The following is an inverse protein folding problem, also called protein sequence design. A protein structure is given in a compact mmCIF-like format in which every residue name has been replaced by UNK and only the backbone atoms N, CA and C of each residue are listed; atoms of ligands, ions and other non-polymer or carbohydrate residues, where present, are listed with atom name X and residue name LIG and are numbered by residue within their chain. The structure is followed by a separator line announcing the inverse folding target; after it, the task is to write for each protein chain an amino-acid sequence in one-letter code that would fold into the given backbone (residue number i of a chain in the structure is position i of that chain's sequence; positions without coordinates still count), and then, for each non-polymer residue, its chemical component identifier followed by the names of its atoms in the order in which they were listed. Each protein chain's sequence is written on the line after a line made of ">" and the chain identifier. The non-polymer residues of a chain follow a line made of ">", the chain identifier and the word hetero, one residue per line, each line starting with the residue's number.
data_IF_793115057807
#
_entry.id   IF_793115057807
#
_cell.length_a   1.000
_cell.length_b   1.000
_cell.length_c   1.000
_cell.angle_alpha   90.00
_cell.angle_beta   90.00
_cell.angle_gamma   90.00
#
_symmetry.space_group_name_H-M   'P 1'
#
loop_
_entity.id
_entity.type
_entity.pdbx_description
1 polymer ?
#
# COMPACT_ATOMS: atom_id res chain seq x y z
N UNK A 1 10.34 -4.29 12.82
CA UNK A 1 11.70 -3.98 12.37
C UNK A 1 12.56 -5.49 11.82
N UNK A 2 13.07 -6.20 11.25
CA UNK A 2 13.64 -7.59 11.33
C UNK A 2 14.31 -7.23 10.20
N UNK A 3 16.28 -7.51 10.60
CA UNK A 3 16.86 -6.70 9.72
C UNK A 3 17.77 -8.09 9.35
N UNK A 4 17.57 -8.71 8.52
CA UNK A 4 18.22 -10.16 7.89
C UNK A 4 19.95 -9.77 7.47
N UNK A 5 20.42 -10.35 8.70
CA UNK A 5 21.78 -10.26 8.52
C UNK A 5 22.60 -11.22 7.16
N UNK A 6 23.06 -10.66 5.95
CA UNK A 6 24.28 -11.29 5.02
C UNK A 6 25.07 -12.18 6.12
N UNK A 7 25.13 -12.95 6.32
CA UNK A 7 26.21 -14.33 6.93
C UNK A 7 25.26 -15.25 7.25
N UNK A 8 25.30 -16.20 7.51
CA UNK A 8 25.61 -17.73 7.56
C UNK A 8 25.27 -18.25 9.36
N UNK A 9 24.88 -17.14 10.16
CA UNK A 9 24.52 -17.58 11.79
C UNK A 9 23.18 -17.86 11.72
N UNK A 10 22.39 -18.35 12.35
CA UNK A 10 20.62 -17.99 12.61
C UNK A 10 20.59 -16.76 13.38
N UNK A 11 19.42 -16.47 12.94
CA UNK A 11 19.37 -15.07 14.03
C UNK A 11 18.92 -15.47 15.07
N UNK A 12 20.15 -14.56 15.82
CA UNK A 12 19.09 -14.59 17.33
C UNK A 12 18.14 -13.77 17.49
N UNK A 13 17.30 -14.89 18.50
CA UNK A 13 15.86 -14.13 18.90
C UNK A 13 15.99 -13.31 19.18
N UNK A 14 14.89 -12.04 18.44
CA UNK A 14 14.76 -10.84 19.24
C UNK A 14 13.59 -11.39 20.53
N UNK A 15 14.47 -11.15 21.71
CA UNK A 15 12.95 -11.44 22.80
C UNK A 15 13.06 -10.17 22.65
N UNK A 16 11.52 -10.42 22.81
CA UNK A 16 10.51 -9.22 23.29
C UNK A 16 10.19 -9.41 24.73
N UNK A 17 11.14 -8.98 25.23
CA UNK A 17 11.15 -8.75 26.43
C UNK A 17 11.55 -7.37 27.28
N UNK A 18 10.43 -6.80 27.94
CA UNK A 18 10.38 -5.17 28.14
C UNK A 18 11.24 -6.04 29.58
N UNK A 19 12.11 -4.67 30.64
CA UNK A 19 13.42 -4.79 31.21
C UNK A 19 12.89 -5.24 32.56
N UNK A 20 11.37 -5.72 32.63
CA UNK A 20 10.11 -6.11 34.02
C UNK A 20 10.01 -7.47 33.61
N UNK A 21 9.95 -7.86 32.09
CA UNK A 21 9.47 -9.15 32.05
C UNK A 21 10.58 -10.38 31.35
N UNK A 22 10.07 -11.54 31.74
CA UNK A 22 11.41 -12.63 31.74
C UNK A 22 10.79 -12.70 30.09
N UNK A 23 11.40 -14.06 29.53
CA UNK A 23 10.76 -14.34 28.17
C UNK A 23 9.54 -15.30 28.31
N UNK A 24 8.72 -15.65 29.52
CA UNK A 24 7.98 -16.54 30.15
C UNK A 24 6.90 -15.38 30.25
N UNK A 25 6.66 -14.22 29.75
CA UNK A 25 5.55 -13.72 30.59
C UNK A 25 5.36 -13.33 32.02
N UNK A 26 6.16 -13.44 32.82
CA UNK A 26 6.12 -12.99 33.97
C UNK A 26 6.84 -11.55 34.44
N UNK A 27 6.14 -10.69 34.84
CA UNK A 27 6.65 -9.52 35.85
C UNK A 27 6.75 -10.02 37.14
N UNK A 28 8.51 -9.57 37.51
CA UNK A 28 8.61 -9.51 38.60
C UNK A 28 9.60 -7.84 39.27
N UNK A 29 8.63 -7.63 40.02
CA UNK A 29 8.62 -6.19 40.72
C UNK A 29 8.62 -6.59 42.60
N UNK A 30 9.44 -6.09 42.99
CA UNK A 30 9.77 -6.51 44.22
C UNK A 30 8.93 -6.80 45.54
N UNK A 31 7.69 -6.00 44.74
CA UNK A 31 6.44 -6.21 45.56
C UNK A 31 5.06 -6.58 44.77
N UNK A 32 5.36 -6.81 43.51
CA UNK A 32 4.23 -7.54 42.78
C UNK A 32 4.96 -8.88 41.75
N UNK A 33 3.44 -10.10 41.68
CA UNK A 33 4.49 -11.03 41.05
C UNK A 33 2.68 -11.10 40.53
N UNK A 34 2.48 -11.94 39.23
CA UNK A 34 1.36 -12.37 38.71
C UNK A 34 1.44 -13.06 37.01
N UNK A 35 0.00 -13.30 36.47
CA UNK A 35 0.26 -13.45 35.70
C UNK A 35 -0.29 -12.39 34.71
N UNK A 36 0.51 -12.22 33.32
CA UNK A 36 -0.02 -11.38 32.55
C UNK A 36 -0.46 -11.79 31.42
N UNK A 37 -1.74 -10.68 31.08
CA UNK A 37 -2.35 -11.02 29.95
C UNK A 37 -1.88 -9.96 28.59
N UNK A 38 -0.89 -10.59 28.18
CA UNK A 38 -0.28 -10.34 26.40
C UNK A 38 -1.36 -9.87 25.52
N UNK A 39 -1.57 -8.91 24.95
CA UNK A 39 -2.08 -9.01 23.84
C UNK A 39 -1.51 -8.09 22.96
N UNK A 40 -1.01 -8.48 21.31
CA UNK A 40 -0.77 -7.53 20.22
C UNK A 40 -2.34 -6.82 19.72
N UNK A 41 -1.17 -5.75 19.95
CA UNK A 41 -2.65 -4.37 19.08
C UNK A 41 -2.04 -4.71 17.70
N UNK A 42 -2.80 -4.38 16.64
CA UNK A 42 -2.33 -4.56 14.99
C UNK A 42 -2.85 -2.96 14.72
N UNK A 43 -1.48 -1.86 15.38
CA UNK A 43 -1.56 -0.87 15.33
C UNK A 43 -0.24 0.00 15.03
N UNK A 44 0.28 1.15 14.05
CA UNK A 44 1.73 2.06 14.35
C UNK A 44 0.77 3.30 14.88
N UNK A 45 1.93 4.49 14.88
CA UNK A 45 1.57 5.65 14.61
C UNK A 45 0.73 6.48 13.82
N UNK A 46 0.26 5.63 12.75
CA UNK A 46 -0.11 5.78 11.52
C UNK A 46 -1.29 5.17 10.65
N UNK A 47 -1.29 4.16 11.28
CA UNK A 47 -2.60 3.04 10.64
C UNK A 47 -3.04 2.28 11.83
N UNK A 48 -4.15 1.67 11.56
CA UNK A 48 -5.14 0.70 12.94
C UNK A 48 -5.50 -0.17 11.69
N UNK A 49 -5.29 -1.44 12.21
CA UNK A 49 -5.74 -2.58 11.89
C UNK A 49 -7.46 -2.81 12.18
N UNK A 50 -8.30 -2.57 11.72
CA UNK A 50 -9.69 -2.71 12.33
C UNK A 50 -10.73 -4.09 12.05
N UNK A 51 -11.72 -3.87 13.26
CA UNK A 51 -12.87 -4.63 12.49
C UNK A 51 -13.99 -3.61 11.98
N UNK A 52 -15.48 -4.64 12.07
CA UNK A 52 -16.80 -3.48 11.38
C UNK A 52 -16.48 -2.32 11.79
N UNK A 53 -16.73 -2.22 13.09
CA UNK A 53 -16.94 -1.58 13.75
C UNK A 53 -15.69 -0.05 14.00
N UNK A 54 -14.63 -0.53 13.38
CA UNK A 54 -13.57 0.63 13.74
C UNK A 54 -12.36 0.70 15.01
N UNK A 55 -12.94 -0.53 15.62
CA UNK A 55 -12.21 -0.45 16.72
C UNK A 55 -10.95 -1.46 16.42
N UNK A 56 -9.62 -1.74 17.02
CA UNK A 56 -8.19 -1.95 17.00
C UNK A 56 -8.38 -3.58 16.83
N UNK A 57 -8.29 -4.17 15.62
CA UNK A 57 -7.75 -5.81 16.32
C UNK A 57 -6.51 -6.61 16.36
N UNK A 58 -6.86 -7.18 17.65
CA UNK A 58 -6.01 -7.86 18.35
C UNK A 58 -5.71 -9.69 18.42
N UNK A 59 -4.35 -9.56 18.90
CA UNK A 59 -3.79 -10.95 19.49
C UNK A 59 -3.84 -11.54 20.34
N UNK A 60 -4.46 -12.10 21.50
CA UNK A 60 -4.45 -12.13 22.57
C UNK A 60 -3.06 -13.43 22.89
N UNK A 61 -2.42 -13.31 23.77
CA UNK A 61 -0.85 -14.16 23.89
C UNK A 61 -1.83 -15.33 24.59
N UNK A 62 -1.36 -16.62 24.92
CA UNK A 62 -1.11 -17.41 25.99
C UNK A 62 -1.30 -16.93 27.28
N UNK A 63 -2.54 -17.73 27.91
CA UNK A 63 -2.94 -17.62 29.28
C UNK A 63 -2.20 -18.39 30.41
N UNK A 64 -1.02 -19.15 30.01
CA UNK A 64 0.08 -20.46 30.78
C UNK A 64 0.89 -19.71 31.02
N UNK A 65 1.64 -20.54 32.20
CA UNK A 65 2.96 -19.92 32.64
C UNK A 65 4.06 -20.53 32.42
N UNK A 66 3.71 -21.70 31.03
CA UNK A 66 4.82 -22.82 30.99
C UNK A 66 5.83 -22.40 29.36
N UNK A 67 5.45 -21.48 28.78
CA UNK A 67 6.18 -20.89 27.50
C UNK A 67 5.98 -19.97 26.96
N UNK A 68 7.32 -19.39 26.56
CA UNK A 68 7.73 -17.84 26.23
C UNK A 68 6.60 -17.36 25.55
N UNK A 69 6.17 -15.68 25.28
CA UNK A 69 5.70 -15.17 24.61
C UNK A 69 6.09 -14.87 23.22
N UNK A 70 6.20 -16.09 22.20
CA UNK A 70 6.87 -15.57 21.34
C UNK A 70 5.86 -15.97 20.11
N UNK A 71 4.93 -14.94 19.39
CA UNK A 71 4.05 -15.70 18.99
C UNK A 71 4.39 -15.58 17.37
N UNK A 72 4.11 -16.92 16.92
CA UNK A 72 4.43 -16.96 15.42
C UNK A 72 2.84 -17.37 14.56
N UNK A 73 2.40 -16.35 13.89
CA UNK A 73 1.11 -16.54 13.24
C UNK A 73 1.28 -17.24 11.72
N UNK A 74 0.79 -18.35 11.93
CA UNK A 74 0.17 -19.13 10.68
C UNK A 74 -0.31 -18.82 9.34
N UNK A 75 0.33 -18.46 8.41
CA UNK A 75 -0.37 -18.72 7.14
C UNK A 75 -1.93 -18.33 6.96
N UNK A 76 -2.47 -17.25 6.81
CA UNK A 76 -3.91 -17.06 6.86
C UNK A 76 -4.78 -17.17 7.55
N UNK A 77 -4.15 -17.10 9.15
CA UNK A 77 -4.75 -16.94 10.00
C UNK A 77 -5.40 -15.33 10.04
N UNK A 78 -6.00 -14.94 11.09
CA UNK A 78 -6.89 -13.87 10.92
C UNK A 78 -4.89 -12.72 11.53
N UNK A 79 -4.89 -13.09 12.67
CA UNK A 79 -3.18 -12.25 12.99
C UNK A 79 -2.37 -12.29 12.37
N UNK A 80 -2.33 -13.29 10.77
CA UNK A 80 -0.93 -12.89 10.04
C UNK A 80 -1.75 -12.19 9.40
N UNK A 81 -2.80 -12.16 8.60
CA UNK A 81 -2.78 -11.05 7.59
C UNK A 81 -3.02 -9.83 8.29
N UNK A 82 -3.67 -9.83 9.43
CA UNK A 82 -3.57 -8.46 10.40
C UNK A 82 -1.83 -7.77 10.39
N UNK A 83 -1.31 -8.22 10.51
CA UNK A 83 0.23 -8.34 10.83
C UNK A 83 1.03 -8.16 9.47
N UNK A 84 0.47 -8.61 8.16
CA UNK A 84 1.02 -9.10 6.58
C UNK A 84 0.58 -7.08 6.20
N UNK A 85 -0.81 -6.86 6.52
CA UNK A 85 -1.45 -5.82 6.24
C UNK A 85 -0.82 -4.25 6.89
N UNK A 86 -0.63 -4.05 7.85
CA UNK A 86 0.21 -3.42 9.19
C UNK A 86 1.47 -3.29 8.40
N UNK A 87 2.22 -4.30 8.26
CA UNK A 87 3.67 -3.81 7.17
C UNK A 87 3.29 -3.49 6.18
N UNK A 88 2.33 -3.90 5.32
CA UNK A 88 2.54 -3.33 3.86
C UNK A 88 1.65 -2.00 3.90
N UNK A 89 1.51 -1.51 4.78
CA UNK A 89 1.13 -0.04 5.41
C UNK A 89 2.77 1.12 5.58
N UNK A 90 3.48 0.14 6.33
CA UNK A 90 4.59 0.40 7.31
C UNK A 90 5.72 0.93 5.39
N UNK A 91 5.74 -0.02 4.65
CA UNK A 91 6.54 -0.66 3.27
C UNK A 91 6.13 0.73 2.53
N UNK A 92 4.58 1.11 2.73
CA UNK A 92 4.42 2.07 1.90
C UNK A 92 4.70 3.68 2.52
N UNK A 93 4.75 3.70 3.54
CA UNK A 93 5.04 4.79 4.40
C UNK A 93 6.73 5.01 4.03
N UNK A 94 7.37 4.06 3.74
CA UNK A 94 8.81 3.88 3.40
C UNK A 94 9.25 4.11 1.73
N UNK A 95 8.41 3.55 1.18
CA UNK A 95 8.58 4.17 -0.45
C UNK A 95 7.84 5.42 -0.56
N UNK A 96 7.29 6.19 0.29
CA UNK A 96 6.66 7.39 -0.09
C UNK A 96 7.74 8.78 1.04
N UNK A 97 8.09 8.28 1.84
CA UNK A 97 9.52 9.06 1.45
C UNK A 97 10.40 8.91 0.98
N UNK A 98 10.29 7.72 0.33
CA UNK A 98 11.69 7.46 -0.69
C UNK A 98 11.75 8.36 -1.84
N UNK A 99 10.51 8.40 -1.95
CA UNK A 99 10.16 9.01 -3.56
C UNK A 99 9.07 10.34 -3.26
N UNK A 100 9.40 10.91 -2.30
CA UNK A 100 9.10 12.32 -2.07
C UNK A 100 7.63 12.55 -2.32
N UNK A 101 6.72 11.49 -2.29
CA UNK A 101 5.40 11.49 -2.31
C UNK A 101 4.50 12.47 -1.32
N UNK A 102 3.17 12.37 -1.19
CA UNK A 102 2.30 12.88 -0.12
C UNK A 102 2.45 11.51 0.61
N UNK A 103 1.92 12.12 1.99
CA UNK A 103 1.65 11.10 2.85
C UNK A 103 0.03 10.43 2.78
N UNK A 104 -0.31 9.19 2.36
CA UNK A 104 -1.48 8.69 2.29
C UNK A 104 -2.22 8.48 3.76
N UNK A 105 -0.94 8.69 5.08
CA UNK A 105 -1.58 8.53 6.23
C UNK A 105 -2.36 10.22 6.93
N UNK A 106 -3.17 10.26 7.85
CA UNK A 106 -3.78 11.88 8.33
C UNK A 106 -2.49 12.14 9.04
N UNK A 107 -2.33 13.63 9.03
CA UNK A 107 -1.63 14.42 9.72
C UNK A 107 -2.39 14.66 11.05
N UNK A 108 -1.07 13.53 11.73
CA UNK A 108 -1.30 12.77 13.35
C UNK A 108 -0.90 14.31 14.07
N UNK A 109 -1.93 14.51 15.02
CA UNK A 109 -1.81 15.59 16.20
C UNK A 109 -1.65 14.87 17.31
N UNK A 110 -0.83 15.33 18.01
CA UNK A 110 -0.18 14.62 19.80
C UNK A 110 -1.60 15.15 20.42
N UNK A 111 -2.16 14.20 21.15
CA UNK A 111 -3.13 14.45 22.00
C UNK A 111 -2.12 14.17 23.31
N UNK A 112 -1.76 15.27 24.61
CA UNK A 112 -0.73 14.71 24.96
C UNK A 112 -0.54 13.60 25.95
N UNK A 113 -1.03 12.80 25.77
CA UNK A 113 -0.79 11.57 26.26
C UNK A 113 0.18 10.43 25.70
N UNK A 114 1.13 10.65 24.06
CA UNK A 114 1.46 10.17 23.42
C UNK A 114 0.87 9.46 22.71
N UNK A 115 -0.07 9.25 22.12
CA UNK A 115 -1.19 8.57 21.07
C UNK A 115 -1.36 9.64 19.93
N UNK A 116 -1.37 9.60 18.98
CA UNK A 116 -1.90 9.79 17.70
C UNK A 116 -2.98 10.11 17.47
N UNK A 117 -3.77 10.85 17.81
CA UNK A 117 -5.53 11.09 17.67
C UNK A 117 -5.64 10.66 16.57
N UNK A 118 -5.24 10.76 15.06
CA UNK A 118 -5.74 10.28 13.92
C UNK A 118 -4.73 9.39 13.01
N UNK A 119 -5.86 8.05 13.27
CA UNK A 119 -4.51 6.85 12.11
C UNK A 119 -6.16 6.84 11.23
N UNK A 120 -5.04 6.07 10.08
CA UNK A 120 -6.08 5.27 9.04
C UNK A 120 -6.63 4.36 9.45
N UNK A 121 -7.46 4.05 9.06
CA UNK A 121 -8.28 2.27 9.93
C UNK A 121 -8.70 1.37 8.53
N UNK A 122 -7.82 0.79 8.27
CA UNK A 122 -7.97 -0.51 7.63
C UNK A 122 -8.71 -1.29 8.20
N UNK A 123 -9.72 -1.95 7.55
CA UNK A 123 -11.01 -2.76 7.72
C UNK A 123 -10.20 -4.20 7.32
N UNK A 124 -9.78 -5.53 7.69
CA UNK A 124 -10.09 -6.56 7.27
C UNK A 124 -11.41 -7.38 7.06
N UNK A 125 -10.78 -7.76 5.96
CA UNK A 125 -12.77 -8.88 5.93
C UNK A 125 -12.56 -10.09 5.35
N UNK A 126 -12.19 -11.09 6.33
CA UNK A 126 -12.17 -12.57 5.68
C UNK A 126 -13.21 -13.10 4.98
N UNK A 127 -13.52 -12.67 3.82
CA UNK A 127 -14.33 -13.03 2.81
C UNK A 127 -13.66 -12.82 1.17
N UNK A 128 -14.49 -13.18 0.29
CA UNK A 128 -13.98 -13.06 -0.99
C UNK A 128 -14.21 -11.49 -1.61
N UNK A 129 -13.31 -11.18 -2.42
CA UNK A 129 -13.13 -9.57 -2.68
C UNK A 129 -11.67 -9.07 -3.27
N UNK A 130 -11.62 -7.73 -3.19
CA UNK A 130 -10.26 -7.74 -3.57
C UNK A 130 -9.63 -6.37 -2.43
N UNK A 131 -10.05 -4.72 -3.00
CA UNK A 131 -9.45 -4.01 -1.82
C UNK A 131 -10.48 -3.23 -2.33
N UNK A 132 -11.20 -2.10 -1.23
CA UNK A 132 -11.70 -0.97 -1.35
C UNK A 132 -11.60 1.03 -0.47
N UNK A 133 -11.17 1.52 -1.29
CA UNK A 133 -11.04 2.93 -0.62
C UNK A 133 -12.12 3.32 -0.57
N UNK A 134 -12.71 4.05 0.68
CA UNK A 134 -14.14 4.52 0.91
C UNK A 134 -13.93 6.20 1.31
N UNK A 135 -14.54 7.12 0.18
CA UNK A 135 -14.49 8.37 0.55
C UNK A 135 -15.37 8.91 1.26
N UNK A 136 -16.33 8.55 2.11
CA UNK A 136 -17.71 8.59 2.48
C UNK A 136 -17.05 9.41 3.78
N UNK A 137 -17.72 10.73 4.43
CA UNK A 137 -16.62 11.63 5.10
C UNK A 137 -17.44 10.57 7.05
N UNK A 138 -18.21 9.91 6.86
CA UNK A 138 -19.21 8.54 8.36
C UNK A 138 -18.02 7.65 7.82
N UNK A 139 -17.52 7.82 7.14
CA UNK A 139 -16.80 6.25 7.21
C UNK A 139 -15.76 5.83 8.66
N UNK A 140 -16.08 5.23 9.52
CA UNK A 140 -15.42 4.58 10.11
C UNK A 140 -13.81 3.97 9.62
N UNK A 141 -13.90 3.30 8.35
CA UNK A 141 -12.93 2.24 7.89
C UNK A 141 -12.67 3.09 6.47
N UNK A 142 -11.88 3.36 6.33
CA UNK A 142 -11.57 4.51 4.88
C UNK A 142 -10.86 3.42 3.97
N UNK A 143 -9.93 2.19 4.41
CA UNK A 143 -9.99 1.21 3.50
C UNK A 143 -10.59 -0.06 4.06
N UNK A 144 -11.04 -0.85 3.12
CA UNK A 144 -11.12 -2.10 3.23
C UNK A 144 -10.50 -3.47 2.84
N UNK A 145 -9.95 -4.00 2.54
CA UNK A 145 -9.08 -5.43 2.09
C UNK A 145 -9.83 -6.75 2.61
N UNK A 146 -9.96 -7.42 1.76
CA UNK A 146 -10.18 -8.99 1.65
C UNK A 146 -9.34 -9.96 1.54
N UNK A 147 -9.41 -10.81 2.25
CA UNK A 147 -8.02 -11.95 2.18
C UNK A 147 -8.25 -13.03 1.41
N UNK A 148 -9.53 -12.78 0.79
CA UNK A 148 -9.47 -14.00 -0.01
C UNK A 148 -10.08 -13.66 -1.58
N UNK A 149 -9.81 -14.11 -2.79
CA UNK A 149 -10.17 -13.80 -4.32
C UNK A 149 -10.48 -15.44 -4.78
N UNK A 150 -11.44 -15.48 -5.33
CA UNK A 150 -12.10 -16.65 -6.11
C UNK A 150 -11.84 -17.88 -5.01
N UNK A 151 -12.30 -17.73 -3.68
CA UNK A 151 -12.07 -19.13 -3.71
C UNK A 151 -11.11 -19.42 -3.05
N UNK A 152 -9.82 -18.96 -3.51
CA UNK A 152 -8.43 -18.56 -2.85
C UNK A 152 -8.03 -17.49 -1.76
N UNK A 153 -7.45 -18.21 -0.40
CA UNK A 153 -6.46 -17.23 0.57
C UNK A 153 -5.97 -16.33 -0.62
N UNK A 154 -5.36 -15.12 -0.30
CA UNK A 154 -4.62 -14.20 -0.66
C UNK A 154 -3.04 -14.24 -0.32
N UNK A 155 -1.97 -15.29 -1.18
CA UNK A 155 -0.86 -14.70 -0.63
C UNK A 155 0.07 -13.17 0.04
N UNK A 156 1.11 -13.20 0.53
CA UNK A 156 1.87 -12.25 1.41
C UNK A 156 1.58 -11.41 0.37
N UNK A 157 2.12 -11.39 -0.86
CA UNK A 157 2.24 -10.25 -2.71
C UNK A 157 1.15 -10.40 -2.49
N UNK A 158 -0.13 -10.76 -2.85
CA UNK A 158 -1.21 -10.49 -3.24
C UNK A 158 -2.04 -9.28 -1.76
N UNK A 159 -1.83 -9.56 -0.94
CA UNK A 159 -1.98 -8.85 0.00
C UNK A 159 -1.36 -7.76 0.24
N UNK A 160 -0.25 -7.61 -0.23
CA UNK A 160 0.51 -6.66 -0.60
C UNK A 160 0.32 -5.51 -1.49
N UNK A 161 0.32 -6.37 -2.53
CA UNK A 161 -0.52 -5.35 -4.10
C UNK A 161 -1.57 -4.89 -3.42
N UNK A 162 -2.82 -5.26 -2.98
CA UNK A 162 -3.96 -4.64 -3.07
C UNK A 162 -4.11 -3.44 -1.98
N UNK A 163 -3.12 -3.89 -1.32
CA UNK A 163 -3.30 -3.05 0.34
C UNK A 163 -1.93 -1.75 -0.53
N UNK A 164 -1.37 -2.05 -1.58
CA UNK A 164 -0.30 -0.32 -1.80
C UNK A 164 -1.88 -0.18 -2.98
N UNK A 165 -2.50 -0.78 -3.93
CA UNK A 165 -3.09 0.06 -4.44
C UNK A 165 -4.27 1.00 -3.98
N UNK A 166 -4.66 0.11 -2.69
CA UNK A 166 -5.86 1.32 -1.99
C UNK A 166 -5.15 2.41 -1.38
N UNK A 167 -3.76 2.20 -0.72
CA UNK A 167 -3.14 2.88 -0.08
C UNK A 167 -2.81 4.52 -1.23
N UNK A 168 -2.73 3.54 -2.74
CA UNK A 168 -2.44 4.93 -3.83
C UNK A 168 -3.76 5.53 -4.06
N UNK A 169 -5.27 4.96 -3.90
CA UNK A 169 -6.21 5.87 -4.09
C UNK A 169 -6.36 6.58 -2.69
N UNK A 170 -6.01 6.28 -1.45
CA UNK A 170 -5.36 7.29 -0.46
C UNK A 170 -4.70 8.63 -0.60
N UNK A 171 -3.50 8.52 -1.11
CA UNK A 171 -2.42 9.06 -1.35
C UNK A 171 -2.81 10.05 -2.35
N UNK A 172 -3.77 9.43 -3.81
CA UNK A 172 -4.70 10.92 -4.66
C UNK A 172 -6.07 11.36 -3.49
N UNK A 173 -6.63 10.93 -3.19
CA UNK A 173 -7.47 11.79 -2.42
C UNK A 173 -7.28 12.61 -1.49
N UNK A 174 -5.88 12.52 -0.80
CA UNK A 174 -5.10 13.50 -0.05
C UNK A 174 -4.79 14.67 -0.77
N UNK A 175 -4.20 14.40 -2.25
CA UNK A 175 -3.79 15.96 -2.55
C UNK A 175 -4.66 17.10 -2.86
N UNK A 176 -6.09 16.84 -2.60
CA UNK A 176 -6.81 17.80 -2.84
C UNK A 176 -7.90 18.24 -3.67
N UNK A 177 -8.75 17.89 -3.52
CA UNK A 177 -9.84 18.47 -4.89
C UNK A 177 -9.65 17.12 -5.92
N UNK A 178 -9.08 16.96 -6.52
CA UNK A 178 -8.81 16.09 -7.56
C UNK A 178 -8.91 14.58 -7.94
N UNK A 179 -9.29 13.92 -6.89
CA UNK A 179 -9.43 12.55 -6.98
C UNK A 179 -10.74 12.72 -6.89
N UNK A 180 -12.13 13.51 -6.87
CA UNK A 180 -12.97 13.27 -6.39
C UNK A 180 -13.48 13.97 -8.12
N UNK A 181 -13.09 14.75 -8.83
CA UNK A 181 -13.53 14.84 -9.83
C UNK A 181 -12.50 14.32 -10.79
N UNK A 182 -11.23 13.26 -11.16
CA UNK A 182 -10.85 12.61 -11.62
C UNK A 182 -11.74 11.65 -12.49
N UNK A 183 -11.29 11.22 -14.05
CA UNK A 183 -11.57 10.30 -14.12
C UNK A 183 -11.33 8.86 -13.82
N UNK A 184 -12.33 7.91 -14.09
CA UNK A 184 -11.80 6.85 -13.30
C UNK A 184 -10.90 5.89 -14.04
N UNK A 185 -10.07 6.35 -15.39
CA UNK A 185 -9.29 6.01 -15.82
C UNK A 185 -7.46 6.77 -14.96
N UNK A 186 -7.72 7.76 -14.56
CA UNK A 186 -6.74 8.73 -13.19
C UNK A 186 -6.53 7.78 -12.28
N UNK A 187 -7.77 7.88 -11.57
CA UNK A 187 -7.84 7.12 -10.39
C UNK A 187 -7.16 6.02 -9.95
N UNK A 188 -7.61 4.95 -10.97
CA UNK A 188 -7.24 3.74 -10.82
C UNK A 188 -5.91 3.24 -11.75
N UNK A 189 -5.49 3.93 -12.58
CA UNK A 189 -4.25 3.90 -12.73
C UNK A 189 -2.84 4.22 -12.53
N UNK A 190 -3.50 5.52 -11.60
CA UNK A 190 -2.33 5.82 -10.22
C UNK A 190 -2.63 5.38 -9.32
N UNK A 191 -3.41 4.44 -8.90
CA UNK A 191 -3.64 3.45 -7.77
C UNK A 191 -2.15 2.36 -8.11
N UNK A 192 -2.83 1.86 -9.47
CA UNK A 192 -1.88 0.75 -9.89
C UNK A 192 -0.46 0.99 -10.43
N UNK A 193 0.05 2.17 -10.72
CA UNK A 193 1.10 2.73 -10.99
C UNK A 193 1.83 2.80 -8.94
N UNK A 194 1.05 3.16 -8.53
CA UNK A 194 1.76 3.03 -6.69
C UNK A 194 1.61 1.84 -6.42
N UNK A 195 0.92 0.92 -6.57
CA UNK A 195 0.89 -0.64 -6.38
C UNK A 195 2.50 -1.23 -7.12
N UNK A 196 2.72 -0.97 -8.44
CA UNK A 196 3.65 -1.65 -9.23
C UNK A 196 5.15 -1.00 -8.41
N UNK A 197 4.69 0.48 -8.34
CA UNK A 197 6.24 1.25 -7.94
C UNK A 197 6.61 0.66 -6.35
N UNK A 198 5.73 0.49 -4.98
CA UNK A 198 6.16 0.02 -4.63
C UNK A 198 6.59 -1.86 -4.10
N UNK A 199 5.66 -2.27 -4.76
CA UNK A 199 5.57 -3.82 -4.66
C UNK A 199 7.21 -4.13 -5.41
N UNK A 200 7.41 -3.34 -6.56
CA UNK A 200 8.40 -4.05 -7.35
C UNK A 200 9.62 -3.38 -6.41
N UNK A 201 9.64 -2.40 -5.73
CA UNK A 201 10.86 -1.76 -4.77
C UNK A 201 11.26 -2.61 -3.69
N UNK A 202 9.68 -3.65 -3.18
CA UNK A 202 10.08 -4.63 -1.87
C UNK A 202 10.13 -5.28 -2.64
N UNK A 203 9.81 -6.19 -3.33
CA UNK A 203 10.58 -7.55 -4.27
C UNK A 203 11.11 -7.36 -5.73
N UNK A 204 12.25 -6.84 -5.32
CA UNK A 204 12.85 -6.48 -7.18
C UNK A 204 13.40 -7.57 -7.58
N UNK A 205 13.37 -8.86 -6.82
CA UNK A 205 14.10 -10.17 -8.35
C UNK A 205 12.77 -11.41 -8.25
N UNK A 206 11.27 -10.77 -8.30
CA UNK A 206 10.30 -11.47 -8.35
C UNK A 206 9.74 -11.14 -9.86
N UNK A 207 10.00 -9.55 -10.23
CA UNK A 207 9.59 -9.18 -11.37
C UNK A 207 7.62 -9.07 -11.48
N UNK A 208 7.73 -8.74 -10.13
CA UNK A 208 6.29 -8.70 -9.89
C UNK A 208 5.32 -7.11 -10.44
N UNK A 209 5.14 -7.62 -11.76
CA UNK A 209 4.70 -6.14 -12.34
C UNK A 209 2.68 -5.93 -12.88
N UNK A 210 3.26 -4.91 -12.78
CA UNK A 210 1.47 -4.66 -13.29
C UNK A 210 0.83 -5.64 -14.20
N UNK A 211 -0.02 -6.17 -14.15
CA UNK A 211 -0.70 -7.40 -15.05
C UNK A 211 -1.45 -6.55 -15.63
N UNK A 212 -1.56 -4.83 -15.98
CA UNK A 212 -1.81 -4.11 -16.78
C UNK A 212 -1.35 -3.61 -18.00
N UNK A 213 0.85 -3.73 -17.30
CA UNK A 213 1.30 -3.87 -18.54
C UNK A 213 1.54 -5.03 -19.89
N UNK A 214 0.72 -5.99 -19.10
CA UNK A 214 0.86 -7.16 -20.14
C UNK A 214 -0.95 -7.28 -21.04
N UNK A 215 -1.54 -6.73 -20.37
CA UNK A 215 -2.60 -6.45 -21.50
C UNK A 215 -2.90 -5.87 -22.44
N UNK A 216 -4.60 -5.80 -23.16
CA UNK A 216 -4.50 -4.92 -24.26
C UNK A 216 -5.97 -4.13 -23.57
N UNK A 217 -6.10 -3.33 -24.42
CA UNK A 217 -6.85 -1.94 -24.86
C UNK A 217 -8.62 -2.96 -24.27
N UNK A 218 -8.58 -4.23 -24.67
CA UNK A 218 -10.48 -5.06 -24.83
C UNK A 218 -10.34 -5.39 -22.91
N UNK A 219 -9.56 -5.47 -22.32
CA UNK A 219 -9.17 -5.88 -20.89
C UNK A 219 -9.03 -4.55 -20.33
N UNK A 220 -8.88 -2.96 -20.54
CA UNK A 220 -8.59 -2.01 -19.43
C UNK A 220 -10.54 -1.48 -19.43
N UNK A 221 -11.25 -2.22 -20.02
CA UNK A 221 -12.69 -1.22 -19.90
C UNK A 221 -13.23 -1.01 -18.32
N UNK A 222 -12.67 -1.37 -17.17
CA UNK A 222 -12.62 -0.97 -15.95
C UNK A 222 -12.08 0.68 -15.43
N UNK A 223 -11.43 1.05 -16.47
CA UNK A 223 -10.10 2.58 -16.14
C UNK A 223 -9.15 2.08 -15.98
N UNK A 224 -8.63 0.82 -15.60
CA UNK A 224 -7.23 0.17 -14.93
C UNK A 224 -5.74 0.32 -16.31
N UNK A 225 -5.51 1.16 -16.51
CA UNK A 225 -4.53 1.25 -17.73
C UNK A 225 -2.67 1.31 -16.79
N UNK A 226 -1.90 1.40 -17.37
CA UNK A 226 -0.49 1.01 -16.97
C UNK A 226 0.04 2.55 -17.46
N UNK A 227 -1.09 3.45 -17.87
CA UNK A 227 -0.18 4.54 -17.98
C UNK A 227 1.06 5.50 -16.97
N UNK A 228 0.40 6.05 -15.63
CA UNK A 228 1.78 5.98 -15.29
C UNK A 228 2.69 5.21 -14.87
N UNK A 229 2.52 3.82 -15.40
CA UNK A 229 3.94 3.48 -14.97
C UNK A 229 4.85 3.60 -16.57
N UNK A 230 3.67 3.54 -17.76
CA UNK A 230 4.63 4.01 -18.69
C UNK A 230 5.35 5.40 -18.79
N UNK A 231 4.70 6.42 -18.34
CA UNK A 231 5.16 7.62 -18.13
C UNK A 231 6.67 7.95 -17.21
N UNK A 232 6.95 6.03 -16.84
CA UNK A 232 8.03 6.08 -15.50
C UNK A 232 8.64 5.16 -16.16
N UNK A 233 8.47 3.87 -16.89
CA UNK A 233 9.61 2.89 -16.93
C UNK A 233 10.13 3.35 -18.18
N UNK A 234 10.82 2.12 -18.65
CA UNK A 234 11.56 1.87 -20.26
C UNK A 234 10.80 0.94 -20.94
N UNK A 235 9.71 0.34 -20.51
CA UNK A 235 9.62 -0.80 -21.59
C UNK A 235 8.30 -0.66 -22.08
N UNK A 236 8.43 -0.71 -23.76
CA UNK A 236 7.47 -0.09 -24.73
C UNK A 236 6.91 -1.52 -25.06
N UNK A 237 5.86 -1.53 -24.61
CA UNK A 237 4.83 -2.86 -24.24
C UNK A 237 4.11 -3.36 -25.63
N UNK A 238 4.50 -2.24 -26.59
CA UNK A 238 4.13 -2.50 -28.08
C UNK A 238 5.20 -3.36 -28.69
N UNK A 239 6.26 -2.32 -28.64
CA UNK A 239 7.15 -3.57 -29.09
C UNK A 239 7.83 -4.80 -28.62
N UNK A 240 7.22 -5.07 -27.35
CA UNK A 240 7.32 -6.11 -26.89
C UNK A 240 6.49 -7.30 -26.99
N UNK A 241 4.98 -6.81 -26.96
CA UNK A 241 3.99 -7.80 -27.86
C UNK A 241 3.36 -7.37 -28.68
N UNK A 242 3.01 -5.95 -29.40
CA UNK A 242 2.71 -5.90 -30.48
C UNK A 242 1.35 -5.81 -30.00
N UNK A 243 0.30 -5.55 -30.99
CA UNK A 243 -1.32 -5.33 -30.84
C UNK A 243 -2.06 -4.39 -30.03
N UNK A 244 -2.93 -4.32 -29.92
CA UNK A 244 -3.97 -3.30 -29.30
C UNK A 244 -3.44 -2.93 -27.71
N UNK A 245 -1.93 -1.91 -27.71
CA UNK A 245 -1.35 -1.60 -26.93
C UNK A 245 -0.60 -0.42 -27.19
N UNK A 246 -0.77 0.65 -26.27
CA UNK A 246 0.14 2.22 -26.76
C UNK A 246 1.83 1.73 -26.97
N UNK A 247 1.76 2.65 -28.15
CA UNK A 247 3.24 2.63 -28.31
C UNK A 247 3.48 4.00 -27.38
N UNK A 248 4.46 3.14 -26.18
CA UNK A 248 4.85 3.91 -25.31
C UNK A 248 6.56 4.80 -25.74
N UNK A 249 6.62 5.75 -25.95
CA UNK A 249 7.93 5.87 -26.35
C UNK A 249 8.82 6.92 -25.52
N UNK A 250 7.60 7.72 -23.96
CA UNK A 250 8.04 8.02 -22.93
C UNK A 250 8.41 7.21 -21.80
N UNK A 251 9.74 7.97 -21.09
CA UNK A 251 9.51 7.60 -19.91
C UNK A 251 10.39 8.57 -19.18
N UNK A 252 11.25 8.51 -17.93
CA UNK A 252 11.67 9.15 -17.04
C UNK A 252 10.96 9.79 -16.34
N UNK A 253 10.06 10.27 -16.34
CA UNK A 253 9.16 11.02 -15.28
C UNK A 253 9.25 9.96 -14.06
N UNK A 254 9.16 10.92 -12.88
CA UNK A 254 9.54 10.70 -11.42
C UNK A 254 8.11 10.34 -10.62
N UNK A 255 7.91 9.61 -9.79
CA UNK A 255 6.57 9.53 -9.22
C UNK A 255 6.32 11.13 -8.68
N UNK A 256 6.90 11.17 -8.14
CA UNK A 256 6.81 12.99 -7.53
C UNK A 256 6.17 14.19 -8.86
N UNK A 257 6.88 14.12 -9.74
CA UNK A 257 6.71 14.73 -10.87
C UNK A 257 5.18 15.03 -11.57
N UNK A 258 4.99 12.74 -11.55
CA UNK A 258 3.46 12.20 -11.71
C UNK A 258 2.79 13.00 -10.78
N UNK A 259 2.99 13.12 -9.65
CA UNK A 259 1.94 13.35 -8.29
C UNK A 259 1.59 15.04 -8.43
N UNK A 260 2.64 16.00 -8.72
CA UNK A 260 2.27 17.15 -8.50
C UNK A 260 1.67 17.42 -10.12
N UNK A 261 1.74 16.81 -10.78
CA UNK A 261 0.97 17.18 -11.89
C UNK A 261 -0.50 16.67 -11.61
N UNK A 262 -0.70 15.97 -11.04
CA UNK A 262 -1.86 15.06 -10.42
C UNK A 262 -2.73 16.19 -9.43
N UNK A 263 -2.01 17.00 -8.79
CA UNK A 263 -2.33 17.89 -7.84
C UNK A 263 -3.27 19.32 -8.55
N UNK A 264 -2.91 19.54 -9.66
CA UNK A 264 -2.99 20.50 -10.82
C UNK A 264 -4.58 20.27 -11.61
N UNK A 265 -4.31 18.73 -11.74
CA UNK A 265 -4.98 18.72 -13.28
C UNK A 265 -6.23 17.32 -13.08
N UNK A 266 -7.64 17.50 -13.51
CA UNK A 266 -8.35 16.68 -13.04
C UNK A 266 -8.64 15.42 -14.45
N UNK A 267 -7.99 15.60 -15.32
CA UNK A 267 -8.26 15.30 -16.97
C UNK A 267 -7.05 14.92 -17.51
N UNK A 268 -6.98 13.82 -18.11
CA UNK A 268 -5.51 13.24 -19.17
C UNK A 268 -5.24 14.37 -20.12
N UNK A 269 -6.06 14.95 -20.93
CA UNK A 269 -5.78 16.35 -21.50
C UNK A 269 -4.54 17.07 -20.89
N UNK A 270 -5.18 17.97 -19.52
CA UNK A 270 -4.43 18.57 -18.77
C UNK A 270 -3.50 18.03 -18.19
N UNK A 271 -3.33 16.92 -17.58
CA UNK A 271 -2.12 16.16 -16.71
C UNK A 271 -0.94 16.02 -17.88
N UNK A 272 -1.27 15.77 -19.58
CA UNK A 272 -0.64 15.74 -19.86
C UNK A 272 0.05 16.84 -20.72
N UNK A 273 -0.84 18.18 -20.74
CA UNK A 273 -0.04 19.54 -21.34
C UNK A 273 0.16 20.18 -20.24
N UNK A 274 0.45 20.05 -18.70
CA UNK A 274 1.45 20.01 -17.58
C UNK A 274 2.35 19.65 -17.57
N UNK A 275 2.95 18.33 -17.87
CA UNK A 275 3.81 17.82 -18.16
C UNK A 275 4.55 17.85 -19.13
N UNK A 276 4.12 18.38 -20.35
CA UNK A 276 4.50 19.04 -21.01
C UNK A 276 5.45 20.16 -20.85
N UNK A 277 4.79 20.85 -20.05
CA UNK A 277 5.00 22.24 -20.25
C UNK A 277 5.73 22.42 -18.83
N UNK A 278 5.83 21.80 -17.64
CA UNK A 278 6.32 21.74 -16.25
C UNK A 278 7.73 21.40 -16.52
N UNK A 279 7.58 19.89 -17.14
CA UNK A 279 9.32 19.41 -16.84
C UNK A 279 9.71 19.53 -18.34
N UNK A 280 11.42 19.58 -18.21
CA UNK A 280 11.74 18.76 -19.06
C UNK A 280 11.95 17.60 -18.97
N UNK A 281 11.77 17.29 -19.85
CA UNK A 281 11.89 15.72 -20.10
C UNK A 281 12.27 15.71 -21.83
N UNK A 282 13.42 14.89 -22.31
CA UNK A 282 14.00 14.57 -23.90
C UNK A 282 12.78 13.58 -24.80
N UNK A 283 11.94 13.04 -23.52
CA UNK A 283 10.59 12.09 -24.49
C UNK A 283 9.42 12.69 -24.75
N UNK A 284 9.32 14.17 -24.01
CA UNK A 284 8.20 14.68 -23.82
C UNK A 284 7.22 14.95 -25.38
N UNK A 285 8.31 15.20 -26.17
CA UNK A 285 7.60 15.09 -27.88
C UNK A 285 6.63 13.64 -27.91
N UNK A 286 7.02 12.73 -27.15
CA UNK A 286 6.13 11.71 -27.48
C UNK A 286 4.42 11.49 -26.78
N UNK A 287 4.47 12.65 -25.79
CA UNK A 287 3.46 12.66 -24.62
C UNK A 287 1.85 12.71 -25.53
N UNK A 288 2.14 13.50 -26.85
CA UNK A 288 0.69 12.86 -27.73
C UNK A 288 0.34 11.82 -27.65
N UNK A 289 0.71 11.52 -28.37
CA UNK A 289 0.72 9.42 -28.95
C UNK A 289 0.36 8.72 -27.70
N UNK A 290 1.17 8.58 -26.68
CA UNK A 290 0.66 7.79 -25.19
C UNK A 290 -0.81 8.55 -24.85
N UNK A 291 -0.62 9.62 -24.99
CA UNK A 291 -2.32 9.95 -24.28
C UNK A 291 -3.32 10.05 -25.36
N UNK A 292 -3.33 10.50 -26.52
CA UNK A 292 -4.34 10.11 -27.80
C UNK A 292 -4.93 8.91 -27.58
N UNK A 293 -3.65 8.19 -26.94
CA UNK A 293 -4.02 6.61 -26.67
C UNK A 293 -5.06 5.88 -25.70
N UNK A 294 -4.99 6.64 -24.61
CA UNK A 294 -5.52 6.79 -23.54
C UNK A 294 -6.88 7.72 -23.63
N UNK A 295 -6.79 8.69 -24.22
CA UNK A 295 -8.08 9.43 -24.54
C UNK A 295 -9.29 9.20 -25.15
N UNK A 296 -9.08 7.47 -25.83
CA UNK A 296 -10.09 7.13 -27.06
C UNK A 296 -10.94 6.06 -25.95
N UNK A 297 -10.36 6.09 -24.15
CA UNK A 297 -11.00 4.70 -23.16
C UNK A 297 -12.06 5.54 -22.34
N UNK A 298 -11.50 7.19 -22.73
CA UNK A 298 -12.37 7.78 -21.64
C UNK A 298 -13.87 8.19 -22.28
#
# INVERSE_FOLDING_TARGET
>A
MMLLPENGDPPEQSECGSTDTDTRGNYSLEEFGGKVDYKIEFESDRVKITNMLGWSRNHNGPNNLESGWSPTFEYWTESWANATVLNAAYECRVQVNKNNLQTPFPTSFWAGSGNAVNKLNIRIKYDEGTGRMVTKPWSINEIKIWTDLYGKQKGTDLLYRVTFHELGHSLHARLGGSMVFATKIIRESWADFIEHLFITAYYPRQKLDSSKQFQTKVNWEDGYTPLFIDLMDIENQFSIYGGDRPFDRVYGYTPLQLQEALVRNNNLKEIRDDLKRTYSNPKAQYLDELFDYYLKLE
#
